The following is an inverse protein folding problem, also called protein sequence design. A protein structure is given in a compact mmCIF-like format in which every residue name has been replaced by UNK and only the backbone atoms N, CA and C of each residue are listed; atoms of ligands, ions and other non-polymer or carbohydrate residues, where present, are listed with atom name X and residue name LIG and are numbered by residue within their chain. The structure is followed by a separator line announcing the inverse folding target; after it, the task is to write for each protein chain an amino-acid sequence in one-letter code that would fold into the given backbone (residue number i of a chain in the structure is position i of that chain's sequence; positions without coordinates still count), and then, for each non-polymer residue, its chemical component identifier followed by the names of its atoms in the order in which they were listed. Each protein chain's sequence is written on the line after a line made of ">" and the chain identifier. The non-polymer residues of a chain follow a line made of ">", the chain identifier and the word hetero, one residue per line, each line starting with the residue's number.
data_IF_339517013675
#
_entry.id   IF_339517013675
#
_cell.length_a   1.000
_cell.length_b   1.000
_cell.length_c   1.000
_cell.angle_alpha   90.00
_cell.angle_beta   90.00
_cell.angle_gamma   90.00
#
_symmetry.space_group_name_H-M   'P 1'
#
loop_
_entity.id
_entity.type
_entity.pdbx_description
1 polymer ?
#
# COMPACT_ATOMS: atom_id res chain seq x y z
N UNK A 1 -27.67 12.77 -1.87
CA UNK A 1 -26.26 13.45 -1.44
C UNK A 1 -26.16 11.98 -0.17
N UNK A 2 -24.71 11.36 -0.62
CA UNK A 2 -24.24 10.27 0.31
C UNK A 2 -24.32 10.80 1.58
N UNK A 3 -23.97 10.33 2.43
CA UNK A 3 -23.55 11.27 4.05
C UNK A 3 -21.73 11.06 3.97
N UNK A 4 -21.40 11.90 4.02
CA UNK A 4 -19.80 12.32 4.60
C UNK A 4 -19.26 10.97 4.86
N UNK A 5 -20.12 10.11 5.78
CA UNK A 5 -19.54 9.23 5.89
C UNK A 5 -18.98 7.94 5.42
N UNK A 6 -20.56 7.62 4.55
CA UNK A 6 -20.28 7.07 3.39
C UNK A 6 -19.38 7.03 2.58
N UNK A 7 -18.79 8.33 2.25
CA UNK A 7 -17.71 8.34 1.43
C UNK A 7 -16.30 7.78 2.07
N UNK A 8 -15.98 8.11 3.00
CA UNK A 8 -14.85 7.85 3.82
C UNK A 8 -14.89 6.62 4.32
N UNK A 9 -15.94 5.96 4.36
CA UNK A 9 -15.55 3.94 4.06
C UNK A 9 -15.02 3.58 2.66
N UNK A 10 -15.89 4.31 1.67
CA UNK A 10 -15.95 4.03 0.40
C UNK A 10 -14.36 4.26 -0.22
N UNK A 11 -14.02 5.31 0.09
CA UNK A 11 -12.64 5.92 0.52
C UNK A 11 -11.42 5.22 1.32
N UNK A 12 -12.12 4.29 2.49
CA UNK A 12 -10.88 3.64 3.08
C UNK A 12 -10.99 2.12 2.45
N UNK A 13 -12.13 1.52 1.35
CA UNK A 13 -12.03 0.06 1.13
C UNK A 13 -11.48 0.17 0.23
N UNK A 14 -11.47 1.28 -0.68
CA UNK A 14 -10.43 1.23 -1.79
C UNK A 14 -9.03 1.58 -1.76
N UNK A 15 -8.64 1.87 -0.70
CA UNK A 15 -7.18 1.82 -0.10
C UNK A 15 -7.06 0.57 0.61
N UNK A 16 -7.97 -0.01 0.62
CA UNK A 16 -7.53 -1.71 1.62
C UNK A 16 -7.36 -2.33 -0.04
N UNK A 17 -8.30 -2.63 -0.58
CA UNK A 17 -7.71 -2.93 -2.03
C UNK A 17 -7.13 -2.86 -2.67
N UNK A 18 -6.43 -1.43 -2.76
CA UNK A 18 -5.30 -1.02 -3.61
C UNK A 18 -3.68 -1.74 -2.18
N UNK A 19 -4.78 -1.94 -1.22
CA UNK A 19 -3.07 -2.53 -0.69
C UNK A 19 -2.78 -4.02 0.04
N UNK A 20 -3.74 -4.66 -0.41
CA UNK A 20 -4.04 -5.88 -0.93
C UNK A 20 -3.56 -6.29 -1.85
N UNK A 21 -3.34 -6.15 -3.22
CA UNK A 21 -3.00 -5.96 -4.52
C UNK A 21 -1.33 -5.60 -4.69
N UNK A 22 -1.13 -4.90 -3.88
CA UNK A 22 0.69 -4.14 -3.84
C UNK A 22 0.80 -5.30 -2.77
N UNK A 23 0.28 -5.75 -1.68
CA UNK A 23 0.75 -7.11 -0.80
C UNK A 23 1.21 -8.40 -1.92
N UNK A 24 0.16 -8.35 -2.84
CA UNK A 24 0.24 -9.55 -3.43
C UNK A 24 1.72 -9.79 -4.60
N UNK A 25 1.93 -7.66 -5.05
CA UNK A 25 3.09 -7.37 -5.89
C UNK A 25 4.17 -7.80 -5.11
N UNK A 26 4.41 -7.79 -3.87
CA UNK A 26 5.23 -7.59 -3.09
C UNK A 26 5.96 -9.22 -2.47
N UNK A 27 4.35 -10.05 -2.43
CA UNK A 27 5.03 -11.66 -2.30
C UNK A 27 6.10 -12.01 -3.78
N UNK A 28 5.31 -12.00 -5.07
CA UNK A 28 6.06 -11.80 -6.05
C UNK A 28 7.39 -11.64 -6.15
N UNK A 29 7.65 -10.62 -5.70
CA UNK A 29 8.95 -9.76 -6.22
C UNK A 29 9.97 -10.71 -4.97
N UNK A 30 9.22 -10.86 -3.75
CA UNK A 30 10.51 -11.77 -2.70
C UNK A 30 10.10 -13.21 -2.98
N UNK A 31 9.56 -13.79 -3.90
CA UNK A 31 9.72 -15.01 -4.56
C UNK A 31 10.66 -15.62 -5.67
N UNK A 32 10.60 -13.71 -6.06
CA UNK A 32 11.68 -14.33 -7.11
C UNK A 32 12.86 -14.02 -6.58
N UNK A 33 13.34 -12.81 -5.80
CA UNK A 33 14.39 -13.21 -5.12
C UNK A 33 15.09 -14.48 -4.34
N UNK A 34 13.67 -15.16 -3.80
CA UNK A 34 14.20 -16.63 -3.10
C UNK A 34 14.46 -17.20 -4.02
N UNK A 35 13.85 -17.05 -5.83
CA UNK A 35 14.17 -18.10 -6.47
C UNK A 35 15.88 -17.85 -7.11
N UNK A 36 15.89 -16.57 -7.22
CA UNK A 36 17.48 -16.05 -7.79
C UNK A 36 18.81 -16.63 -6.48
N UNK A 37 18.40 -16.39 -5.81
CA UNK A 37 19.02 -17.19 -4.69
C UNK A 37 19.52 -18.16 -4.26
N UNK A 38 18.22 -19.23 -4.57
CA UNK A 38 18.44 -20.84 -4.46
C UNK A 38 18.78 -21.36 -6.22
N UNK A 39 18.41 -20.60 -7.07
CA UNK A 39 18.99 -21.05 -8.18
C UNK A 39 19.24 -20.72 -9.25
N UNK A 40 19.46 -19.25 -9.35
CA UNK A 40 20.26 -18.02 -10.28
C UNK A 40 21.69 -18.15 -9.67
N UNK A 41 22.54 -17.04 -10.55
CA UNK A 41 23.78 -16.76 -10.02
C UNK A 41 23.48 -15.64 -9.31
N UNK A 42 22.64 -15.44 -8.45
CA UNK A 42 22.12 -13.81 -7.21
C UNK A 42 22.79 -12.96 -8.19
N UNK A 43 22.13 -12.97 -9.89
CA UNK A 43 22.50 -11.70 -10.28
C UNK A 43 21.84 -10.58 -10.25
N UNK A 44 20.75 -10.81 -10.21
CA UNK A 44 19.10 -9.88 -10.04
C UNK A 44 18.92 -9.07 -8.44
N UNK A 45 19.40 -9.98 -7.41
CA UNK A 45 18.99 -10.03 -5.77
C UNK A 45 19.49 -8.51 -5.49
N UNK A 46 20.53 -7.69 -6.03
CA UNK A 46 20.53 -6.46 -5.20
C UNK A 46 19.69 -5.43 -5.93
N UNK A 47 19.19 -5.56 -6.82
CA UNK A 47 18.24 -4.78 -8.33
C UNK A 47 16.94 -5.23 -7.42
N UNK A 48 15.97 -6.08 -7.67
CA UNK A 48 15.13 -6.82 -6.85
C UNK A 48 15.13 -6.43 -5.23
N UNK A 49 16.18 -6.51 -4.39
CA UNK A 49 15.82 -6.16 -3.24
C UNK A 49 15.83 -4.72 -3.28
N UNK A 50 16.48 -3.70 -4.03
CA UNK A 50 16.09 -2.23 -3.88
C UNK A 50 15.26 -1.76 -4.82
N UNK A 51 14.11 -2.40 -5.63
CA UNK A 51 13.12 -2.68 -5.87
C UNK A 51 11.93 -2.68 -5.00
N UNK A 52 12.17 -4.06 -4.09
CA UNK A 52 11.37 -4.01 -3.19
C UNK A 52 11.36 -2.74 -1.94
N UNK A 53 12.46 -2.29 -1.68
CA UNK A 53 12.79 -1.13 -0.70
C UNK A 53 12.02 -0.12 -1.14
N UNK A 54 12.16 0.46 -2.61
CA UNK A 54 11.64 1.16 -2.74
C UNK A 54 9.85 1.17 -3.01
N UNK A 55 9.33 0.26 -3.20
CA UNK A 55 7.95 0.08 -3.16
C UNK A 55 7.29 0.05 -1.85
N UNK A 56 8.33 -1.05 -1.08
CA UNK A 56 8.09 -0.49 0.48
C UNK A 56 7.64 1.03 1.03
N UNK A 57 8.72 1.70 0.95
CA UNK A 57 9.04 2.66 1.23
C UNK A 57 7.49 4.08 0.75
N UNK A 58 7.37 4.03 -0.39
CA UNK A 58 6.28 4.64 -1.60
C UNK A 58 5.06 4.10 -0.71
N UNK A 59 4.69 3.11 -0.43
CA UNK A 59 3.54 2.42 -0.60
C UNK A 59 2.96 2.89 1.19
N UNK A 60 4.25 2.74 2.15
CA UNK A 60 4.10 2.95 3.18
C UNK A 60 3.45 4.20 3.60
N UNK A 61 4.32 5.50 3.23
CA UNK A 61 4.33 7.08 2.86
C UNK A 61 3.21 7.24 1.96
N UNK A 62 2.09 6.47 1.22
CA UNK A 62 0.74 6.48 0.28
C UNK A 62 -0.10 6.13 1.51
N UNK A 63 0.12 5.37 2.09
CA UNK A 63 -1.02 4.31 3.38
C UNK A 63 -1.28 5.67 4.38
N UNK A 64 0.13 5.98 4.81
CA UNK A 64 0.28 6.72 5.98
C UNK A 64 -0.88 8.26 5.69
N UNK A 65 -0.31 8.83 4.45
CA UNK A 65 -0.68 9.80 3.68
C UNK A 65 -2.44 10.15 3.38
N UNK A 66 -3.26 8.55 2.96
CA UNK A 66 -4.54 8.59 2.86
C UNK A 66 -4.89 8.68 4.52
N UNK A 67 -4.52 7.58 5.31
CA UNK A 67 -5.10 7.46 6.38
C UNK A 67 -5.55 9.08 7.13
N UNK A 68 -3.96 9.57 7.05
CA UNK A 68 -4.32 11.07 7.74
C UNK A 68 -5.78 11.70 7.13
N UNK A 69 -5.40 11.84 5.90
CA UNK A 69 -6.64 12.34 4.83
C UNK A 69 -8.04 12.17 5.46
N UNK A 70 -7.93 10.83 5.42
CA UNK A 70 -9.52 10.44 5.74
C UNK A 70 -9.92 10.74 6.64
N UNK A 71 -8.74 10.42 7.96
CA UNK A 71 -9.48 10.85 9.47
C UNK A 71 -9.39 12.82 9.71
N UNK A 72 -8.62 13.12 8.83
CA UNK A 72 -9.19 14.41 8.65
C UNK A 72 -10.85 15.10 8.47
N UNK A 73 -10.71 13.80 7.22
CA UNK A 73 -12.28 14.16 6.34
C UNK A 73 -13.33 13.53 7.72
N UNK A 74 -13.48 12.26 8.53
CA UNK A 74 -13.92 12.23 9.52
C UNK A 74 -14.14 12.90 10.56
N UNK A 75 -12.91 13.54 11.19
CA UNK A 75 -13.37 14.86 12.52
C UNK A 75 -14.24 15.75 11.88
N UNK A 76 -14.04 16.56 10.26
CA UNK A 76 -14.63 17.89 9.59
C UNK A 76 -16.07 17.20 9.60
N UNK A 77 -16.61 15.92 9.36
CA UNK A 77 -17.75 15.26 9.15
C UNK A 77 -18.48 15.44 10.68
N UNK A 78 -17.66 14.99 11.82
CA UNK A 78 -18.45 14.77 13.07
C UNK A 78 -18.52 16.12 13.60
N UNK A 79 -18.10 17.15 13.45
CA UNK A 79 -18.31 18.64 13.67
C UNK A 79 -19.64 18.83 13.25
N UNK A 80 -19.55 18.83 11.82
CA UNK A 80 -20.68 19.19 11.08
C UNK A 80 -21.74 18.82 11.03
N UNK A 81 -22.12 18.07 12.30
CA UNK A 81 -23.35 17.56 12.72
C UNK A 81 -23.57 17.48 13.89
#
# INVERSE_FOLDING_TARGET
>A
MSQPAARIADEALELLRATRERISNMRVLFNAITKDLKHGKSHDIEELASLGSFLGHDWANYVDSEAEQMQKALDAAEVSK
#
